data_IF_698887789773
#
_entry.id   IF_698887789773
#
_cell.length_a   1.000
_cell.length_b   1.000
_cell.length_c   1.000
_cell.angle_alpha   90.00
_cell.angle_beta   90.00
_cell.angle_gamma   90.00
#
_symmetry.space_group_name_H-M   'P 1'
#
loop_
_entity.id
_entity.type
_entity.pdbx_description
1 polymer ?
#
# COMPACT_ATOMS: atom_id res chain seq x y z
N UNK A 1 27.80 -15.38 -21.65
CA UNK A 1 25.63 -15.53 -21.25
C UNK A 1 24.84 -14.84 -22.24
N UNK A 2 23.88 -14.67 -22.94
CA UNK A 2 23.35 -14.26 -23.39
C UNK A 2 22.02 -14.47 -22.43
N UNK A 3 21.16 -13.46 -21.96
CA UNK A 3 19.57 -13.29 -21.33
C UNK A 3 18.82 -14.01 -22.48
N UNK A 4 17.93 -14.55 -22.42
CA UNK A 4 16.73 -15.37 -23.01
C UNK A 4 15.74 -13.94 -22.99
N UNK A 5 15.44 -14.27 -21.57
CA UNK A 5 14.16 -13.25 -21.34
C UNK A 5 14.57 -12.10 -20.40
N UNK A 6 13.49 -11.55 -20.31
CA UNK A 6 13.35 -10.35 -18.75
C UNK A 6 12.11 -10.20 -18.26
N UNK A 7 11.63 -10.36 -17.56
CA UNK A 7 10.44 -10.28 -16.27
C UNK A 7 10.76 -8.57 -16.16
N UNK A 8 9.69 -8.28 -16.10
CA UNK A 8 9.77 -6.73 -15.31
C UNK A 8 8.32 -6.67 -14.63
N UNK A 9 8.79 -6.00 -12.68
CA UNK A 9 7.58 -5.51 -12.12
C UNK A 9 6.94 -4.54 -12.93
N UNK A 10 5.58 -3.75 -11.94
CA UNK A 10 4.89 -3.00 -12.62
C UNK A 10 5.36 -1.57 -11.88
N UNK A 11 4.93 -1.84 -10.19
CA UNK A 11 5.25 -0.91 -9.54
C UNK A 11 6.54 -0.15 -9.63
N UNK A 12 7.24 1.30 -9.48
CA UNK A 12 8.34 1.66 -10.09
C UNK A 12 9.47 0.86 -10.68
N UNK A 13 8.97 0.34 -11.41
CA UNK A 13 9.98 0.20 -12.86
C UNK A 13 9.12 0.07 -14.08
N UNK A 14 7.82 -0.16 -14.78
CA UNK A 14 7.36 0.07 -15.71
C UNK A 14 6.86 1.66 -15.38
N UNK A 15 6.43 1.94 -14.27
CA UNK A 15 5.78 3.15 -13.43
C UNK A 15 5.56 3.58 -12.35
N UNK A 16 5.76 4.64 -11.99
CA UNK A 16 5.39 5.33 -10.64
C UNK A 16 3.79 4.55 -10.40
N UNK A 17 3.66 3.62 -9.22
CA UNK A 17 1.88 3.80 -8.86
C UNK A 17 1.96 3.71 -7.27
N UNK A 18 3.10 3.62 -6.47
CA UNK A 18 3.02 4.20 -5.30
C UNK A 18 2.49 5.26 -4.59
N UNK A 19 2.73 6.27 -5.65
CA UNK A 19 1.97 7.76 -4.84
C UNK A 19 0.62 7.43 -5.12
N UNK A 20 -0.48 6.76 -6.06
CA UNK A 20 -1.78 6.23 -5.99
C UNK A 20 -2.08 5.15 -5.06
N UNK A 21 -1.41 4.03 -4.72
CA UNK A 21 -1.77 3.69 -3.43
C UNK A 21 -1.73 4.33 -2.18
N UNK A 22 -1.02 5.33 -2.14
CA UNK A 22 -0.82 6.48 -1.20
C UNK A 22 -2.14 7.11 -1.06
N UNK A 23 -2.49 8.02 -1.93
CA UNK A 23 -3.52 8.79 -2.23
C UNK A 23 -4.83 7.71 -1.69
N UNK A 24 -5.10 6.68 -2.32
CA UNK A 24 -6.07 5.86 -2.21
C UNK A 24 -6.11 5.11 -0.91
N UNK A 25 -5.55 4.63 -0.16
CA UNK A 25 -5.53 4.40 0.85
C UNK A 25 -5.58 5.60 2.21
N UNK A 26 -5.08 6.52 1.93
CA UNK A 26 -5.20 8.14 2.06
C UNK A 26 -6.93 8.24 2.47
N UNK A 27 -7.71 8.66 0.93
CA UNK A 27 -9.41 8.60 1.18
C UNK A 27 -10.01 7.66 1.90
N UNK A 28 -9.61 6.98 1.82
CA UNK A 28 -10.18 5.62 2.58
C UNK A 28 -10.36 5.59 3.85
N UNK A 29 -8.78 5.90 4.63
CA UNK A 29 -8.38 6.69 5.94
C UNK A 29 -9.28 7.61 6.20
N UNK A 30 -9.90 8.59 5.56
CA UNK A 30 -10.75 9.93 6.06
C UNK A 30 -12.09 9.73 6.04
N UNK A 31 -12.42 9.10 4.77
CA UNK A 31 -13.70 8.52 4.96
C UNK A 31 -14.22 7.72 5.73
N UNK A 32 -13.50 7.36 6.99
CA UNK A 32 -13.40 5.84 8.16
C UNK A 32 -12.89 6.84 9.37
N UNK A 33 -12.39 8.23 9.21
CA UNK A 33 -12.03 8.93 10.55
C UNK A 33 -10.91 8.04 10.74
N UNK A 34 -9.96 7.59 10.44
CA UNK A 34 -8.64 6.57 10.77
C UNK A 34 -7.62 7.30 10.17
N UNK A 35 -6.13 7.55 10.89
CA UNK A 35 -5.16 7.60 10.87
C UNK A 35 -4.34 7.61 9.66
N UNK A 36 -4.15 7.91 8.43
CA UNK A 36 -3.17 7.13 7.89
C UNK A 36 -1.89 8.51 7.25
N UNK A 37 -0.89 8.56 7.22
CA UNK A 37 0.07 9.07 7.01
C UNK A 37 1.40 9.01 5.47
N UNK A 38 2.36 9.42 5.11
CA UNK A 38 3.32 9.15 4.41
C UNK A 38 4.47 7.99 5.33
N UNK A 39 4.25 8.22 6.86
CA UNK A 39 5.01 7.24 7.78
C UNK A 39 4.72 5.91 7.40
N UNK A 40 3.12 5.84 7.44
CA UNK A 40 2.49 4.58 7.50
C UNK A 40 2.25 3.68 6.56
N UNK A 41 2.27 4.87 5.51
CA UNK A 41 2.52 4.29 3.87
C UNK A 41 3.71 3.44 3.45
N UNK A 42 5.06 3.66 4.12
CA UNK A 42 5.89 3.06 3.60
C UNK A 42 6.08 1.56 4.50
N UNK A 43 5.02 1.42 5.63
CA UNK A 43 4.62 0.25 6.28
C UNK A 43 4.03 -0.97 5.03
N UNK A 44 3.51 -0.23 4.13
CA UNK A 44 2.64 -1.29 3.11
C UNK A 44 3.40 -1.48 1.88
N UNK A 45 4.56 -1.12 1.82
CA UNK A 45 5.76 -1.34 0.37
C UNK A 45 5.55 -3.00 0.14
N UNK A 46 5.32 -3.01 -0.93
CA UNK A 46 5.72 -5.10 -1.15
C UNK A 46 4.75 -5.94 -0.42
N UNK A 47 3.67 -5.47 0.06
CA UNK A 47 2.49 -6.10 0.76
C UNK A 47 1.43 -6.33 0.53
N UNK A 48 0.59 -7.15 0.25
CA UNK A 48 -1.01 -7.45 -0.24
C UNK A 48 -1.63 -6.57 0.03
N UNK A 49 -3.08 -6.23 -0.49
CA UNK A 49 -3.98 -5.45 -0.21
C UNK A 49 -4.32 -5.53 0.80
N UNK A 50 -5.12 -6.74 0.85
CA UNK A 50 -5.56 -7.49 2.34
C UNK A 50 -4.61 -6.98 3.50
N UNK A 51 -3.27 -7.44 3.59
CA UNK A 51 -2.44 -7.15 4.71
C UNK A 51 -2.16 -5.39 4.81
N UNK A 52 -2.35 -4.91 3.66
CA UNK A 52 -1.97 -3.37 4.02
C UNK A 52 -3.54 -2.88 4.22
N UNK A 53 -4.53 -3.39 4.21
CA UNK A 53 -5.64 -2.87 5.11
C UNK A 53 -5.92 -3.42 6.39
N UNK A 54 -5.34 -4.67 6.86
CA UNK A 54 -5.32 -5.17 8.36
C UNK A 54 -4.38 -4.44 8.94
N UNK A 55 -3.05 -3.69 8.43
CA UNK A 55 -2.21 -3.08 8.75
C UNK A 55 -2.47 -1.83 9.58
N UNK A 56 -3.54 -0.89 8.40
CA UNK A 56 -4.15 0.37 8.54
C UNK A 56 -5.16 -0.21 9.84
N UNK A 57 -5.97 -0.86 10.41
CA UNK A 57 -6.51 -0.88 10.86
C UNK A 57 -5.98 -1.16 12.48
N UNK A 58 -4.89 -1.71 12.41
CA UNK A 58 -4.02 -2.26 13.57
C UNK A 58 -3.38 -0.92 14.19
N UNK A 59 -2.86 -0.13 12.88
CA UNK A 59 -2.55 0.93 13.37
C UNK A 59 -3.08 1.97 14.08
N UNK A 60 -4.71 1.79 14.02
CA UNK A 60 -5.77 2.95 14.16
C UNK A 60 -5.80 2.32 15.56
N UNK A 61 -6.14 0.62 15.88
CA UNK A 61 -6.51 -0.18 16.96
C UNK A 61 -7.85 -0.50 16.56
N UNK A 62 -8.41 -0.55 15.64
CA UNK A 62 -9.53 -0.94 15.23
C UNK A 62 -9.77 -2.22 14.39
N UNK A 63 -8.56 -3.18 14.09
CA UNK A 63 -8.53 -4.31 13.61
C UNK A 63 -9.81 -4.99 13.93
N UNK A 64 -10.43 -4.68 15.56
CA UNK A 64 -11.69 -5.72 15.87
C UNK A 64 -12.84 -4.85 15.26
N UNK A 65 -12.62 -3.96 14.59
CA UNK A 65 -14.20 -3.35 14.23
C UNK A 65 -14.60 -3.53 13.05
N UNK A 66 -14.08 -4.48 12.11
CA UNK A 66 -14.44 -3.99 10.63
C UNK A 66 -13.82 -6.07 10.57
#
# INVERSE_FOLDING_TARGET
MKAKSFLFDLDGVLTDTARYHYIAWKNLCDDLGLKFDKTDNHRLLGISRLRSLETILELNGCASRY
#
